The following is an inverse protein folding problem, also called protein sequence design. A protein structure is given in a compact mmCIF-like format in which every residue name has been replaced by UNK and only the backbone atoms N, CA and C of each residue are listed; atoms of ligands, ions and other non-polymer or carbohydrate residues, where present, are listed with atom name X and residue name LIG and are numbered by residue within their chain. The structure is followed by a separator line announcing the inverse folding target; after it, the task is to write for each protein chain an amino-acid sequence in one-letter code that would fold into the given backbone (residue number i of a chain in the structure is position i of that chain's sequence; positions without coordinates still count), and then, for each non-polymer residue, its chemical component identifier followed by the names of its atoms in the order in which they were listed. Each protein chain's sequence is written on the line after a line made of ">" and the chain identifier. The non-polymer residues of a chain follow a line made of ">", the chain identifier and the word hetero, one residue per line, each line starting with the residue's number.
data_IF_814612343307
#
_entry.id   IF_814612343307
#
_cell.length_a   1.000
_cell.length_b   1.000
_cell.length_c   1.000
_cell.angle_alpha   90.00
_cell.angle_beta   90.00
_cell.angle_gamma   90.00
#
_symmetry.space_group_name_H-M   'P 1'
#
loop_
_entity.id
_entity.type
_entity.pdbx_description
1 polymer ?
#
# COMPACT_ATOMS: atom_id res chain seq x y z
N UNK A 1 8.79 2.11 23.46
CA UNK A 1 10.04 0.63 23.00
C UNK A 1 9.79 -0.33 21.76
N UNK A 2 9.92 0.12 21.04
CA UNK A 2 10.22 -0.68 19.58
C UNK A 2 11.07 -2.33 19.38
N UNK A 3 11.02 -2.96 20.19
CA UNK A 3 12.87 -3.31 19.84
C UNK A 3 12.36 -5.04 20.53
N UNK A 4 11.35 -5.28 20.78
CA UNK A 4 10.55 -6.84 21.00
C UNK A 4 9.95 -6.96 19.70
N UNK A 5 10.07 -7.91 18.74
CA UNK A 5 9.21 -8.34 17.56
C UNK A 5 7.86 -9.24 17.86
N UNK A 6 6.98 -8.62 18.97
CA UNK A 6 5.96 -8.91 19.47
C UNK A 6 4.73 -8.20 17.87
N UNK A 7 3.50 -9.12 17.83
CA UNK A 7 2.88 -8.84 17.14
C UNK A 7 2.08 -7.12 17.11
N UNK A 8 2.60 -6.69 15.85
CA UNK A 8 1.75 -5.05 16.06
C UNK A 8 0.28 -5.35 16.98
N UNK A 9 -0.06 -4.19 17.91
CA UNK A 9 -1.63 -4.34 18.36
C UNK A 9 -2.55 -3.95 17.26
N UNK A 10 -2.27 -3.80 15.99
CA UNK A 10 -2.93 -3.19 15.23
C UNK A 10 -3.21 -4.13 14.03
N UNK A 11 -4.13 -4.70 13.90
CA UNK A 11 -4.62 -4.95 12.32
C UNK A 11 -4.33 -4.79 10.88
N UNK A 12 -4.14 -3.84 10.85
CA UNK A 12 -3.43 -2.91 10.16
C UNK A 12 -3.10 -1.75 10.47
N UNK A 13 -1.27 -1.77 9.51
CA UNK A 13 -0.52 -1.02 9.12
C UNK A 13 -0.74 0.20 7.93
N UNK A 14 -1.24 1.11 7.80
CA UNK A 14 -1.17 2.39 6.63
C UNK A 14 -0.09 2.95 6.02
N UNK A 15 0.05 3.14 5.20
CA UNK A 15 1.69 3.80 4.76
C UNK A 15 0.96 5.01 3.42
N UNK A 16 1.89 6.50 4.27
CA UNK A 16 1.11 7.43 3.70
C UNK A 16 2.27 7.94 2.85
N UNK A 17 2.31 8.82 1.54
CA UNK A 17 3.40 9.62 0.94
C UNK A 17 2.67 11.03 0.78
N UNK A 18 3.06 11.81 2.05
CA UNK A 18 2.55 13.30 2.01
C UNK A 18 0.96 13.09 2.82
N UNK A 19 -0.20 13.14 1.85
CA UNK A 19 -1.43 13.27 2.08
C UNK A 19 -2.09 12.08 1.71
N UNK A 20 -1.30 11.18 0.48
CA UNK A 20 -1.42 10.36 -0.06
C UNK A 20 -1.80 8.54 0.72
N UNK A 21 -2.84 8.39 0.54
CA UNK A 21 -2.88 6.94 0.91
C UNK A 21 -1.94 6.31 0.15
N UNK A 22 -1.17 5.26 0.09
CA UNK A 22 -0.51 4.01 -1.03
C UNK A 22 -0.45 2.80 -0.79
N UNK A 23 -0.04 2.48 0.49
CA UNK A 23 -0.25 1.02 1.04
C UNK A 23 -1.03 0.46 2.27
N UNK A 24 -1.61 -0.71 2.25
CA UNK A 24 -1.70 -0.66 3.55
C UNK A 24 -1.25 -2.25 3.91
N UNK A 25 -0.83 -2.63 5.16
CA UNK A 25 0.04 -4.11 5.57
C UNK A 25 -1.14 -4.45 6.88
N UNK A 26 -0.87 -6.38 6.50
CA UNK A 26 -0.81 -6.71 7.91
C UNK A 26 0.34 -7.83 8.45
N UNK A 27 0.31 -8.34 9.21
CA UNK A 27 1.29 -9.37 9.82
C UNK A 27 2.12 -9.81 8.80
N UNK A 28 1.45 -10.45 7.55
CA UNK A 28 2.22 -10.87 6.63
C UNK A 28 2.09 -10.87 5.64
N UNK A 29 0.91 -9.32 4.92
CA UNK A 29 0.99 -9.25 3.66
C UNK A 29 1.04 -8.35 3.25
N UNK A 30 1.49 -7.62 2.47
CA UNK A 30 1.48 -5.71 2.15
C UNK A 30 0.99 -5.65 0.82
N UNK A 31 -0.52 -5.13 0.93
CA UNK A 31 -0.98 -4.57 -0.73
C UNK A 31 -0.93 -3.06 -0.72
N UNK A 32 -0.16 -2.97 -2.00
CA UNK A 32 0.14 -1.35 -2.42
C UNK A 32 -1.04 -1.29 -3.62
N UNK A 33 -1.44 -0.41 -3.55
CA UNK A 33 -2.27 0.59 -4.30
C UNK A 33 -1.80 0.73 -5.82
N UNK A 34 -2.67 0.75 -7.04
CA UNK A 34 -2.14 1.52 -8.47
C UNK A 34 -1.31 2.80 -7.93
N UNK A 35 -0.03 2.96 -8.27
CA UNK A 35 0.62 4.25 -8.32
C UNK A 35 0.50 4.80 -9.60
N UNK A 36 -0.06 5.56 -10.59
CA UNK A 36 1.26 5.62 -11.47
C UNK A 36 2.31 6.39 -11.59
N UNK A 37 3.39 5.51 -12.23
CA UNK A 37 4.67 5.80 -12.29
C UNK A 37 4.97 7.02 -13.62
N UNK A 38 5.55 8.07 -12.94
CA UNK A 38 5.76 8.61 -14.12
C UNK A 38 7.50 8.28 -14.61
N UNK A 39 7.13 7.88 -15.51
CA UNK A 39 8.49 7.55 -16.66
C UNK A 39 8.84 8.91 -17.21
N UNK A 40 9.99 8.76 -16.86
CA UNK A 40 10.69 10.30 -17.31
C UNK A 40 12.18 10.24 -17.92
N UNK A 41 12.96 10.29 -18.83
CA UNK A 41 14.10 10.35 -19.06
C UNK A 41 14.16 12.08 -19.57
N UNK A 42 15.94 12.25 -18.95
CA UNK A 42 16.42 13.52 -18.89
C UNK A 42 16.02 14.00 -20.51
N UNK A 43 15.83 13.26 -21.31
CA UNK A 43 15.35 14.02 -22.87
C UNK A 43 13.53 14.48 -22.48
N UNK A 44 12.57 13.74 -21.58
CA UNK A 44 11.17 14.04 -21.54
C UNK A 44 11.13 15.77 -21.20
N UNK A 45 10.17 16.54 -21.97
CA UNK A 45 9.70 17.74 -21.44
C UNK A 45 8.69 17.23 -20.62
N UNK A 46 7.79 16.15 -20.61
CA UNK A 46 6.66 15.28 -19.72
C UNK A 46 7.35 13.77 -19.45
N UNK A 47 6.77 13.89 -18.27
CA UNK A 47 6.40 12.18 -17.76
C UNK A 47 5.18 12.06 -17.85
N UNK A 48 4.60 10.89 -18.83
CA UNK A 48 3.22 10.36 -18.75
C UNK A 48 3.17 9.34 -17.27
N UNK A 49 2.00 9.38 -16.51
CA UNK A 49 1.92 8.43 -15.82
C UNK A 49 1.17 7.28 -16.16
N UNK A 50 1.87 6.26 -16.11
CA UNK A 50 1.78 4.77 -16.39
C UNK A 50 1.14 3.90 -15.35
N UNK A 51 -0.41 3.51 -16.12
CA UNK A 51 -1.01 2.53 -14.96
C UNK A 51 -0.16 1.89 -14.26
N UNK A 52 0.25 1.91 -13.04
CA UNK A 52 0.69 0.70 -12.41
C UNK A 52 -0.51 -0.02 -11.70
N UNK A 53 -0.65 -1.59 -12.35
CA UNK A 53 -1.76 -2.23 -11.45
C UNK A 53 -1.26 -2.48 -9.55
N UNK A 54 -2.25 -2.88 -8.88
CA UNK A 54 -2.44 -3.23 -7.63
C UNK A 54 -0.83 -4.19 -7.56
N UNK A 55 -0.76 -4.22 -6.41
CA UNK A 55 0.40 -5.52 -6.28
C UNK A 55 0.25 -6.23 -4.14
N UNK A 56 0.49 -7.16 -4.91
CA UNK A 56 0.43 -8.01 -3.22
C UNK A 56 1.63 -8.51 -2.92
N UNK A 57 2.13 -8.56 -1.64
CA UNK A 57 3.54 -9.12 -1.11
C UNK A 57 3.63 -9.82 -0.08
N UNK A 58 4.05 -10.72 -0.10
CA UNK A 58 4.62 -11.86 1.04
C UNK A 58 6.04 -11.10 2.34
N UNK A 59 5.46 -10.48 3.39
CA UNK A 59 6.66 -10.04 3.88
C UNK A 59 7.49 -10.66 4.75
N UNK A 60 6.74 -12.05 4.80
CA UNK A 60 7.20 -12.97 5.48
C UNK A 60 8.49 -14.09 4.81
N UNK A 61 8.20 -14.10 3.59
CA UNK A 61 8.90 -14.80 2.65
C UNK A 61 9.55 -14.02 1.76
N UNK A 62 9.61 -12.59 1.59
CA UNK A 62 9.82 -11.84 0.67
C UNK A 62 10.13 -10.35 1.52
N UNK A 63 10.70 -10.24 2.63
CA UNK A 63 10.55 -8.41 3.30
C UNK A 63 11.32 -7.63 2.21
N UNK A 64 11.71 -8.16 1.09
CA UNK A 64 12.18 -7.01 0.25
C UNK A 64 11.24 -6.32 -0.69
N UNK A 65 10.02 -7.02 -0.54
CA UNK A 65 8.95 -6.75 -2.18
C UNK A 65 9.64 -6.70 -3.24
N UNK A 66 9.97 -8.10 -3.49
CA UNK A 66 10.24 -8.41 -4.75
C UNK A 66 9.34 -9.29 -6.12
N UNK A 67 8.34 -10.10 -5.35
CA UNK A 67 7.55 -10.81 -5.77
C UNK A 67 6.11 -10.65 -5.70
N UNK A 68 5.26 -10.13 -6.65
CA UNK A 68 3.92 -9.80 -6.60
C UNK A 68 3.47 -11.28 -6.54
N UNK A 69 2.52 -11.27 -6.02
CA UNK A 69 1.53 -12.43 -5.17
C UNK A 69 0.09 -12.17 -5.38
N UNK A 70 -0.26 -11.29 -6.20
CA UNK A 70 -1.71 -10.75 -6.08
C UNK A 70 -2.70 -11.87 -6.44
N UNK A 71 -2.51 -13.13 -7.65
CA UNK A 71 -2.91 -14.05 -8.66
C UNK A 71 -2.66 -15.10 -7.66
N UNK A 72 -1.56 -15.04 -6.64
CA UNK A 72 -1.72 -16.36 -5.96
C UNK A 72 -3.09 -16.46 -4.84
N UNK A 73 -3.34 -14.99 -4.21
CA UNK A 73 -3.72 -15.05 -3.19
C UNK A 73 -5.21 -14.09 -3.37
N UNK A 74 -5.70 -14.57 -4.17
CA UNK A 74 -7.03 -13.31 -4.63
C UNK A 74 -7.86 -12.68 -3.57
N UNK A 75 -8.70 -13.61 -2.42
CA UNK A 75 -9.00 -13.39 -1.36
C UNK A 75 -7.93 -12.44 -0.20
N UNK A 76 -6.98 -12.83 -0.34
CA UNK A 76 -6.29 -11.73 0.94
C UNK A 76 -5.92 -10.33 0.44
N UNK A 77 -5.73 -10.74 -1.07
CA UNK A 77 -5.53 -9.26 -1.93
C UNK A 77 -7.09 -8.22 -2.01
N UNK A 78 -8.21 -8.73 -2.04
CA UNK A 78 -9.60 -8.67 -1.98
C UNK A 78 -9.55 -8.22 -0.35
N UNK A 79 -9.44 -8.53 0.40
CA UNK A 79 -9.41 -8.19 2.22
C UNK A 79 -8.65 -7.06 2.27
N UNK A 80 -7.21 -6.78 1.95
CA UNK A 80 -6.30 -5.46 2.19
C UNK A 80 -6.97 -4.81 1.02
N UNK A 81 -7.46 -4.88 -0.19
CA UNK A 81 -7.85 -3.61 -0.75
C UNK A 81 -8.96 -3.10 -0.22
N UNK A 82 -9.87 -3.67 0.35
CA UNK A 82 -10.98 -3.45 1.65
C UNK A 82 -10.48 -2.60 2.46
N UNK A 83 -9.92 -2.99 3.23
CA UNK A 83 -9.16 -1.94 4.25
C UNK A 83 -9.03 -0.47 4.07
N UNK A 84 -7.69 -1.07 2.65
CA UNK A 84 -7.36 0.29 2.32
C UNK A 84 -8.21 1.48 1.71
N UNK A 85 -9.74 0.75 0.89
CA UNK A 85 -10.42 1.78 0.48
C UNK A 85 -11.51 2.51 2.04
N UNK A 86 -11.49 1.55 3.17
CA UNK A 86 -12.44 1.99 4.19
C UNK A 86 -11.21 3.29 4.56
N UNK A 87 -10.09 3.10 4.98
CA UNK A 87 -9.21 3.85 5.31
C UNK A 87 -9.35 5.56 4.64
N UNK A 88 -9.49 5.23 2.37
CA UNK A 88 -9.30 6.57 2.14
C UNK A 88 -10.85 6.99 2.56
N UNK A 89 -11.82 6.04 2.72
CA UNK A 89 -13.10 7.08 2.74
C UNK A 89 -13.36 8.09 3.89
N UNK A 90 -12.39 6.91 5.17
CA UNK A 90 -12.37 7.38 6.14
C UNK A 90 -11.60 9.09 6.35
N UNK A 91 -10.24 9.09 5.72
CA UNK A 91 -9.64 10.45 5.39
C UNK A 91 -10.61 11.28 4.21
N UNK A 92 -11.52 10.97 3.48
CA UNK A 92 -12.34 11.80 2.20
C UNK A 92 -13.45 12.52 3.41
N UNK A 93 -14.01 11.85 4.35
CA UNK A 93 -14.62 12.18 5.33
C UNK A 93 -14.27 13.40 5.99
N UNK A 94 -12.85 13.01 6.95
CA UNK A 94 -12.18 14.07 7.57
C UNK A 94 -10.79 14.81 7.22
N UNK A 95 -11.41 15.73 5.84
CA UNK A 95 -10.31 16.64 5.21
C UNK A 95 -9.68 17.43 6.04
N UNK A 96 -10.30 18.18 7.75
CA UNK A 96 -9.06 18.87 8.31
C UNK A 96 -8.39 18.29 9.55
N UNK A 97 -8.28 17.38 9.50
CA UNK A 97 -7.02 15.96 10.05
C UNK A 97 -7.79 15.83 11.77
N UNK A 98 -7.55 14.57 11.83
CA UNK A 98 -7.04 13.55 13.02
C UNK A 98 -7.19 14.88 14.14
N UNK A 99 -7.84 15.23 14.51
CA UNK A 99 -7.73 16.10 15.70
C UNK A 99 -6.72 15.37 17.26
#
# INVERSE_FOLDING_TARGET
>A
MLTTGASSPHDYLYYYDGETLYAVRDQRFKYRAPAGVFYATDEMLFAPAMPQKEWMFDLQRDPRESYDISDRYPEELQRLRAAFKVKLDEMGANKRGWR
#
